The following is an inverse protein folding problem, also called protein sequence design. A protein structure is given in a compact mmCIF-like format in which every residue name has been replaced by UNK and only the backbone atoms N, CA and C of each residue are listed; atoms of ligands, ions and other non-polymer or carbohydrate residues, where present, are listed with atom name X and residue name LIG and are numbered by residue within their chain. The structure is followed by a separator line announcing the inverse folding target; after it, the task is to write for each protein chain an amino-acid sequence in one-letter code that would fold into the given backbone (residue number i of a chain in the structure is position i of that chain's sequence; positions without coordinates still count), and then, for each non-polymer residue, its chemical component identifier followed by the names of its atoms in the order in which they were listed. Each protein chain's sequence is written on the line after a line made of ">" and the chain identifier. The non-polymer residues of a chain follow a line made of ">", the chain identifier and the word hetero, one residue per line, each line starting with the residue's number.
data_IF_834225356529
#
_entry.id   IF_834225356529
#
_cell.length_a   1.000
_cell.length_b   1.000
_cell.length_c   1.000
_cell.angle_alpha   90.00
_cell.angle_beta   90.00
_cell.angle_gamma   90.00
#
_symmetry.space_group_name_H-M   'P 1'
#
loop_
_entity.id
_entity.type
_entity.pdbx_description
1 polymer ?
#
# COMPACT_ATOMS: atom_id res chain seq x y z
N UNK A 1 -68.52 47.93 104.36
CA UNK A 1 -68.85 48.20 103.17
C UNK A 1 -67.17 48.33 102.54
N UNK A 2 -66.67 48.71 103.35
CA UNK A 2 -64.80 48.61 102.94
C UNK A 2 -64.51 46.64 102.08
N UNK A 3 -64.66 46.01 102.84
CA UNK A 3 -64.24 44.39 103.04
C UNK A 3 -65.18 44.12 101.53
N UNK A 4 -65.99 44.26 101.46
CA UNK A 4 -67.11 43.98 100.41
C UNK A 4 -66.01 44.59 99.06
N UNK A 5 -65.66 45.96 98.89
CA UNK A 5 -65.13 46.25 97.99
C UNK A 5 -63.60 45.79 98.00
N UNK A 6 -63.31 45.42 98.63
CA UNK A 6 -61.72 44.96 99.04
C UNK A 6 -61.85 43.43 98.25
N UNK A 7 -63.00 42.53 98.47
CA UNK A 7 -63.07 41.06 98.27
C UNK A 7 -63.07 41.11 96.88
N UNK A 8 -64.11 42.13 96.50
CA UNK A 8 -64.67 42.09 94.96
C UNK A 8 -63.39 42.55 93.94
N UNK A 9 -62.14 43.49 94.29
CA UNK A 9 -60.83 44.02 94.05
C UNK A 9 -60.38 42.41 93.96
N UNK A 10 -60.10 41.77 94.71
CA UNK A 10 -59.16 40.43 94.78
C UNK A 10 -60.05 39.87 93.51
N UNK A 11 -61.61 39.34 93.72
CA UNK A 11 -62.28 38.36 92.59
C UNK A 11 -61.69 39.08 91.06
N UNK A 12 -61.89 40.61 91.11
CA UNK A 12 -62.14 41.11 89.45
C UNK A 12 -60.20 41.07 89.16
N UNK A 13 -59.07 41.18 90.23
CA UNK A 13 -57.77 40.86 89.95
C UNK A 13 -57.21 39.38 89.35
N UNK A 14 -58.02 38.17 90.32
CA UNK A 14 -57.65 36.94 90.07
C UNK A 14 -58.30 36.65 88.52
N UNK A 15 -59.67 36.93 88.29
CA UNK A 15 -59.93 36.80 86.97
C UNK A 15 -59.30 37.09 85.81
N UNK A 16 -58.95 38.47 86.19
CA UNK A 16 -57.99 39.11 84.95
C UNK A 16 -56.85 38.36 84.73
N UNK A 17 -56.17 37.85 85.94
CA UNK A 17 -54.83 36.51 85.96
C UNK A 17 -55.07 35.56 85.43
N UNK A 18 -56.29 35.20 85.50
CA UNK A 18 -56.85 33.67 84.65
C UNK A 18 -56.66 33.79 83.27
N UNK A 19 -57.66 34.81 82.94
CA UNK A 19 -57.96 35.56 81.70
C UNK A 19 -56.74 36.06 80.61
N UNK A 20 -55.66 35.99 81.50
CA UNK A 20 -54.33 36.37 80.96
C UNK A 20 -53.59 35.23 80.92
N UNK A 21 -53.45 34.26 82.17
CA UNK A 21 -52.93 32.84 81.54
C UNK A 21 -53.45 31.84 80.68
N UNK A 22 -54.48 32.12 80.36
CA UNK A 22 -55.73 31.16 79.85
C UNK A 22 -55.28 31.76 78.09
N UNK A 23 -55.33 32.95 77.99
CA UNK A 23 -54.58 33.72 76.39
C UNK A 23 -53.70 33.23 75.93
N UNK A 24 -52.69 33.20 77.02
CA UNK A 24 -51.45 32.82 76.95
C UNK A 24 -51.47 31.52 76.46
N UNK A 25 -52.09 30.32 77.41
CA UNK A 25 -52.34 29.33 76.94
C UNK A 25 -52.86 29.01 75.38
N UNK A 26 -53.84 29.66 75.24
CA UNK A 26 -54.16 29.70 73.86
C UNK A 26 -53.47 29.80 72.66
N UNK A 27 -52.78 31.02 72.87
CA UNK A 27 -51.81 31.61 72.32
C UNK A 27 -50.39 30.70 71.85
N UNK A 28 -50.09 29.99 72.85
CA UNK A 28 -48.83 28.57 73.17
C UNK A 28 -49.46 27.40 71.95
N UNK A 29 -50.58 26.83 72.46
CA UNK A 29 -50.90 25.94 71.93
C UNK A 29 -51.49 26.33 70.24
N UNK A 30 -52.19 27.91 70.11
CA UNK A 30 -52.27 27.67 68.67
C UNK A 30 -50.93 27.79 67.64
N UNK A 31 -49.54 28.49 68.11
CA UNK A 31 -48.13 28.39 67.88
C UNK A 31 -47.88 27.19 67.17
N UNK A 32 -47.96 25.70 68.41
CA UNK A 32 -47.91 24.56 68.38
C UNK A 32 -48.50 24.11 67.27
N UNK A 33 -49.65 24.34 66.58
CA UNK A 33 -50.64 23.47 66.21
C UNK A 33 -50.15 24.01 64.53
N UNK A 34 -49.99 25.15 64.54
CA UNK A 34 -49.73 26.25 63.64
C UNK A 34 -48.01 25.33 62.95
N UNK A 35 -46.70 25.33 63.79
CA UNK A 35 -46.34 24.62 63.42
C UNK A 35 -46.16 23.08 63.31
N UNK A 36 -46.56 22.01 64.25
CA UNK A 36 -47.32 20.85 64.00
C UNK A 36 -47.71 20.70 62.44
N UNK A 37 -48.36 21.70 62.04
CA UNK A 37 -49.39 21.26 60.67
C UNK A 37 -48.20 22.16 59.63
N UNK A 38 -47.37 22.79 59.69
CA UNK A 38 -46.14 22.87 58.86
C UNK A 38 -44.97 22.06 58.66
N UNK A 39 -44.78 21.23 60.08
CA UNK A 39 -44.13 19.59 60.07
C UNK A 39 -44.50 18.81 58.88
N UNK A 40 -46.44 18.45 59.10
CA UNK A 40 -46.96 17.86 58.81
C UNK A 40 -46.97 18.40 56.90
N UNK A 41 -46.82 19.02 56.93
CA UNK A 41 -46.84 19.42 55.20
C UNK A 41 -45.72 19.03 55.09
N UNK A 42 -44.36 19.73 55.17
CA UNK A 42 -43.22 19.29 54.98
C UNK A 42 -42.67 17.82 54.75
N UNK A 43 -43.45 16.87 56.00
CA UNK A 43 -43.48 15.67 56.03
C UNK A 43 -44.25 14.98 54.90
N UNK A 44 -45.28 15.33 54.54
CA UNK A 44 -45.85 15.20 53.06
C UNK A 44 -45.36 15.21 51.66
N UNK A 45 -44.43 16.07 51.94
CA UNK A 45 -43.54 16.66 50.36
C UNK A 45 -42.38 15.80 50.07
N UNK A 46 -41.34 15.81 51.36
CA UNK A 46 -40.63 14.75 51.56
C UNK A 46 -41.03 13.47 50.97
N UNK A 47 -42.10 13.09 52.12
CA UNK A 47 -43.29 11.63 51.38
C UNK A 47 -43.33 11.22 49.58
N UNK A 48 -43.40 12.34 49.02
CA UNK A 48 -43.74 12.52 47.58
C UNK A 48 -42.65 12.68 46.75
N UNK A 49 -41.39 13.17 47.07
CA UNK A 49 -39.99 13.38 46.54
C UNK A 49 -39.64 12.10 46.55
N UNK A 50 -39.51 11.05 48.13
CA UNK A 50 -38.94 9.85 48.15
C UNK A 50 -39.52 9.00 47.15
N UNK A 51 -41.01 9.05 47.26
CA UNK A 51 -41.90 8.29 46.55
C UNK A 51 -41.35 8.21 44.97
N UNK A 52 -41.16 9.19 44.11
CA UNK A 52 -40.75 9.86 42.88
C UNK A 52 -39.20 9.77 42.67
N UNK A 53 -38.17 9.67 43.78
CA UNK A 53 -37.02 9.04 43.38
C UNK A 53 -37.27 7.93 43.45
N UNK A 54 -38.27 6.67 44.48
CA UNK A 54 -38.12 5.40 44.01
C UNK A 54 -38.70 5.02 42.90
N UNK A 55 -39.40 5.91 42.56
CA UNK A 55 -40.05 4.84 41.03
C UNK A 55 -39.02 5.43 39.97
N UNK A 56 -38.23 6.60 39.82
CA UNK A 56 -37.26 6.72 39.12
C UNK A 56 -36.08 5.64 39.08
N UNK A 57 -35.63 5.26 40.08
CA UNK A 57 -34.60 4.41 40.75
C UNK A 57 -34.89 2.71 40.41
N UNK A 58 -36.70 2.85 40.40
CA UNK A 58 -37.01 1.36 39.76
C UNK A 58 -36.60 1.26 38.23
N UNK A 59 -37.34 2.23 37.59
CA UNK A 59 -37.33 2.23 35.79
C UNK A 59 -36.20 2.20 35.76
N UNK A 60 -34.77 3.00 35.74
CA UNK A 60 -33.51 2.72 35.95
C UNK A 60 -32.96 1.19 35.80
N UNK A 61 -33.68 0.48 37.49
CA UNK A 61 -32.85 -0.41 37.62
C UNK A 61 -33.56 -1.72 35.86
N UNK A 62 -34.87 -1.22 35.76
CA UNK A 62 -35.52 -2.27 34.72
C UNK A 62 -35.03 -2.20 33.39
N UNK A 63 -34.47 -0.59 32.88
CA UNK A 63 -33.36 -0.59 31.98
C UNK A 63 -32.30 -1.01 31.89
N UNK A 64 -31.56 -1.04 32.90
CA UNK A 64 -30.29 -1.71 33.07
C UNK A 64 -30.31 -3.08 32.89
N UNK A 65 -31.74 -3.61 33.68
CA UNK A 65 -31.36 -5.54 33.27
C UNK A 65 -31.79 -5.41 31.74
N UNK A 66 -32.14 -4.57 31.05
CA UNK A 66 -32.87 -4.86 29.80
C UNK A 66 -31.27 -4.55 28.63
N UNK A 67 -30.39 -3.80 29.03
CA UNK A 67 -29.23 -3.64 28.67
C UNK A 67 -27.96 -5.32 28.64
N UNK A 68 -27.84 -5.17 29.99
CA UNK A 68 -27.29 -6.44 30.42
C UNK A 68 -27.78 -7.84 29.73
N UNK A 69 -28.85 -8.07 29.42
CA UNK A 69 -29.52 -8.58 28.42
C UNK A 69 -29.02 -9.09 27.26
N UNK A 70 -29.10 -7.84 26.70
CA UNK A 70 -28.98 -7.60 25.57
C UNK A 70 -27.53 -7.46 25.02
N UNK A 71 -26.29 -7.17 25.86
CA UNK A 71 -24.83 -7.23 25.65
C UNK A 71 -24.65 -8.68 26.27
N UNK A 72 -25.47 -9.67 26.85
CA UNK A 72 -25.74 -11.04 26.98
C UNK A 72 -25.44 -11.72 25.76
N UNK A 73 -25.94 -11.16 24.74
CA UNK A 73 -26.47 -11.51 23.79
C UNK A 73 -25.60 -12.15 22.31
N UNK A 74 -25.44 -9.90 22.67
CA UNK A 74 -23.72 -9.79 21.57
C UNK A 74 -22.86 -10.27 21.98
N UNK A 75 -22.47 -10.57 23.33
CA UNK A 75 -21.18 -11.73 23.65
C UNK A 75 -21.31 -12.82 23.15
N UNK A 76 -22.53 -13.54 23.55
CA UNK A 76 -22.61 -14.65 22.57
C UNK A 76 -22.50 -14.74 21.20
N UNK A 77 -23.03 -14.04 20.35
CA UNK A 77 -22.71 -13.96 18.82
C UNK A 77 -21.12 -13.50 18.43
N UNK A 78 -20.81 -12.73 19.15
CA UNK A 78 -19.14 -12.40 18.84
C UNK A 78 -18.38 -13.67 19.53
N UNK A 79 -19.17 -14.13 20.07
CA UNK A 79 -17.80 -15.44 20.82
C UNK A 79 -18.35 -16.43 19.59
N UNK A 80 -19.55 -16.22 18.78
CA UNK A 80 -19.37 -17.46 18.03
C UNK A 80 -18.64 -16.98 16.47
N UNK A 81 -18.68 -16.03 15.75
CA UNK A 81 -18.08 -15.05 15.09
C UNK A 81 -16.52 -15.24 15.49
N UNK A 82 -16.11 -14.84 16.46
CA UNK A 82 -14.75 -15.09 16.83
C UNK A 82 -14.32 -16.85 16.46
N UNK A 83 -14.93 -17.68 16.96
CA UNK A 83 -14.82 -19.14 16.75
C UNK A 83 -14.73 -19.32 15.23
N UNK A 84 -15.67 -19.28 14.73
CA UNK A 84 -15.64 -19.07 13.25
C UNK A 84 -14.48 -18.61 12.31
N UNK A 85 -14.03 -17.36 12.71
CA UNK A 85 -12.99 -16.60 12.32
C UNK A 85 -11.80 -17.69 12.45
N UNK A 86 -11.39 -18.51 13.64
CA UNK A 86 -10.27 -18.65 14.05
C UNK A 86 -10.19 -20.13 13.28
N UNK A 87 -11.37 -20.74 12.86
CA UNK A 87 -11.52 -21.87 11.68
C UNK A 87 -11.09 -21.72 10.57
N UNK A 88 -11.50 -20.49 9.89
CA UNK A 88 -10.90 -19.98 8.76
C UNK A 88 -9.56 -19.69 8.78
N UNK A 89 -8.90 -19.14 10.09
CA UNK A 89 -7.69 -18.49 10.02
C UNK A 89 -6.25 -19.60 9.87
N UNK A 90 -7.48 -20.84 10.40
CA UNK A 90 -6.41 -21.85 10.15
C UNK A 90 -6.13 -22.65 9.08
N UNK A 91 -7.14 -22.76 8.19
CA UNK A 91 -7.74 -23.28 6.74
C UNK A 91 -7.00 -22.49 5.81
N UNK A 92 -6.71 -21.14 6.34
CA UNK A 92 -5.81 -19.94 5.26
C UNK A 92 -4.16 -20.25 5.54
N UNK A 93 -3.93 -20.39 6.74
CA UNK A 93 -2.55 -20.65 7.14
C UNK A 93 -2.07 -22.58 6.38
N UNK A 94 -2.92 -22.86 6.33
CA UNK A 94 -2.36 -25.07 5.45
C UNK A 94 -2.66 -24.33 4.24
N UNK A 95 -3.28 -23.44 3.39
CA UNK A 95 -3.52 -23.09 2.16
C UNK A 95 -2.37 -22.54 1.67
N UNK A 96 -1.46 -21.53 3.38
CA UNK A 96 -0.64 -20.93 2.47
C UNK A 96 0.97 -21.82 2.42
N UNK A 97 0.81 -22.99 3.60
CA UNK A 97 2.23 -23.80 3.68
C UNK A 97 2.03 -24.89 1.81
N UNK A 98 0.60 -24.58 1.77
CA UNK A 98 0.80 -25.52 0.38
C UNK A 98 1.47 -24.83 -0.68
N UNK A 99 0.85 -23.37 -1.20
CA UNK A 99 1.17 -22.83 -1.93
C UNK A 99 3.15 -22.18 -1.74
N UNK A 100 3.28 -21.99 -0.40
CA UNK A 100 4.62 -22.16 -0.12
C UNK A 100 5.39 -23.41 -0.60
N UNK A 101 5.21 -24.66 -0.30
CA UNK A 101 5.58 -25.51 -0.86
C UNK A 101 5.75 -25.89 -2.85
N UNK A 102 4.43 -25.11 -3.20
CA UNK A 102 4.21 -25.44 -4.31
C UNK A 102 5.33 -24.17 -5.10
N UNK A 103 5.48 -23.09 -4.52
CA UNK A 103 6.65 -22.33 -4.79
C UNK A 103 7.85 -22.90 -4.90
N UNK A 104 8.10 -23.43 -3.92
CA UNK A 104 9.67 -24.05 -3.59
C UNK A 104 9.72 -25.27 -5.14
N UNK A 105 8.73 -25.89 -5.23
CA UNK A 105 8.95 -27.39 -5.78
C UNK A 105 8.83 -26.90 -7.30
N UNK A 106 8.48 -25.62 -7.75
CA UNK A 106 8.63 -24.48 -9.31
C UNK A 106 9.87 -24.26 -9.62
N UNK A 107 10.02 -23.41 -8.17
CA UNK A 107 11.41 -22.84 -8.41
C UNK A 107 12.67 -23.95 -8.85
N UNK A 108 12.79 -25.34 -7.98
CA UNK A 108 13.56 -26.34 -8.40
C UNK A 108 13.57 -26.55 -9.71
N UNK A 109 12.13 -27.04 -9.78
CA UNK A 109 12.08 -27.54 -11.12
C UNK A 109 12.42 -26.70 -12.32
N UNK A 110 12.39 -25.34 -12.19
CA UNK A 110 12.81 -24.06 -12.70
C UNK A 110 14.22 -24.18 -12.73
N UNK A 111 15.14 -24.10 -12.05
CA UNK A 111 16.24 -24.58 -11.85
C UNK A 111 17.04 -25.42 -12.56
N UNK A 112 16.16 -26.99 -12.35
CA UNK A 112 17.04 -28.05 -13.23
C UNK A 112 16.37 -27.98 -14.88
N UNK A 113 15.44 -26.77 -15.19
CA UNK A 113 15.05 -26.91 -16.51
C UNK A 113 16.32 -25.58 -17.11
N UNK A 114 16.22 -24.53 -16.07
CA UNK A 114 18.02 -23.95 -16.51
C UNK A 114 19.04 -24.91 -16.50
N UNK A 115 19.31 -25.92 -15.58
CA UNK A 115 20.45 -26.51 -15.56
C UNK A 115 20.60 -27.27 -16.75
N UNK A 116 19.57 -27.94 -17.24
CA UNK A 116 19.21 -28.88 -18.67
C UNK A 116 19.09 -27.76 -19.77
N UNK A 117 18.52 -26.37 -19.87
CA UNK A 117 19.10 -25.68 -20.68
C UNK A 117 20.59 -25.37 -20.95
N UNK A 118 21.02 -25.19 -19.91
CA UNK A 118 23.17 -25.30 -19.64
C UNK A 118 23.45 -26.29 -19.98
N UNK A 119 22.55 -27.41 -19.91
CA UNK A 119 23.61 -28.49 -20.38
C UNK A 119 23.93 -28.38 -22.23
N UNK A 120 23.00 -28.15 -22.72
CA UNK A 120 23.43 -27.82 -24.03
C UNK A 120 23.97 -26.80 -24.32
N UNK A 121 24.08 -25.85 -23.37
CA UNK A 121 25.57 -24.75 -23.81
C UNK A 121 26.93 -25.24 -23.23
N UNK A 122 27.05 -26.51 -22.05
CA UNK A 122 28.38 -26.74 -22.00
C UNK A 122 28.38 -27.49 -22.77
N UNK A 123 27.62 -28.34 -23.32
CA UNK A 123 28.05 -29.23 -24.93
C UNK A 123 27.84 -28.07 -26.18
N UNK A 124 27.43 -27.43 -26.30
CA UNK A 124 27.71 -25.86 -27.32
C UNK A 124 29.18 -25.25 -26.90
N UNK A 125 29.65 -25.26 -25.94
CA UNK A 125 30.92 -24.67 -25.69
C UNK A 125 32.11 -25.94 -26.86
N UNK A 126 31.53 -27.23 -26.66
CA UNK A 126 32.00 -28.09 -27.46
C UNK A 126 31.81 -28.38 -29.04
N UNK A 127 30.44 -27.97 -29.30
CA UNK A 127 29.80 -27.83 -30.42
C UNK A 127 29.96 -26.99 -31.38
N UNK A 128 30.86 -27.43 -32.32
CA UNK A 128 30.40 -26.31 -33.53
C UNK A 128 29.25 -25.38 -34.06
N UNK A 129 29.48 -24.03 -33.89
CA UNK A 129 28.82 -22.91 -34.42
C UNK A 129 27.38 -23.50 -34.02
N UNK A 130 26.57 -23.32 -33.48
CA UNK A 130 24.87 -22.70 -33.62
C UNK A 130 24.87 -21.18 -34.15
N UNK A 131 24.73 -21.61 -35.65
CA UNK A 131 24.26 -20.45 -36.34
C UNK A 131 22.86 -20.30 -36.08
N UNK A 132 22.64 -19.58 -34.82
CA UNK A 132 21.06 -18.30 -34.98
C UNK A 132 21.37 -18.17 -36.53
N UNK A 133 19.90 -18.57 -36.90
CA UNK A 133 19.99 -18.12 -38.74
C UNK A 133 20.15 -16.49 -37.88
N UNK A 134 21.88 -16.18 -38.80
CA UNK A 134 22.28 -14.45 -39.11
C UNK A 134 21.13 -14.85 -40.93
N UNK A 135 20.42 -13.96 -40.35
CA UNK A 135 19.96 -13.71 -41.73
C UNK A 135 20.67 -12.57 -42.53
N UNK A 136 21.70 -12.64 -42.88
CA UNK A 136 22.45 -11.40 -43.45
C UNK A 136 21.84 -10.93 -44.22
N UNK A 137 21.34 -9.85 -44.36
CA UNK A 137 20.15 -9.15 -44.68
C UNK A 137 20.78 -8.00 -45.89
N UNK A 138 22.23 -8.30 -46.01
CA UNK A 138 22.94 -7.01 -46.55
C UNK A 138 23.81 -7.59 -47.36
N UNK A 139 24.23 -7.34 -48.27
CA UNK A 139 25.62 -7.58 -49.43
C UNK A 139 26.61 -7.27 -49.23
N UNK A 140 26.68 -5.91 -48.59
CA UNK A 140 27.69 -5.45 -48.20
C UNK A 140 27.84 -4.75 -46.79
N UNK A 141 28.94 -4.19 -46.10
CA UNK A 141 29.24 -3.70 -45.15
C UNK A 141 29.35 -2.25 -44.84
N UNK A 142 29.14 -1.96 -46.36
CA UNK A 142 28.01 -0.42 -46.22
C UNK A 142 26.62 -0.40 -46.12
N UNK A 143 26.51 -1.31 -46.66
CA UNK A 143 24.78 -1.41 -46.42
C UNK A 143 24.31 -1.37 -45.21
N UNK A 144 25.09 -2.30 -43.95
CA UNK A 144 24.97 -2.83 -42.91
C UNK A 144 25.21 -0.96 -41.79
N UNK A 145 26.54 -0.15 -42.39
CA UNK A 145 26.21 0.99 -41.64
C UNK A 145 25.41 1.39 -41.78
N UNK A 146 24.33 2.05 -43.10
CA UNK A 146 23.27 2.37 -43.05
C UNK A 146 22.21 1.95 -42.23
N UNK A 147 21.99 0.93 -42.64
CA UNK A 147 20.85 0.00 -41.51
C UNK A 147 21.18 0.38 -39.90
N UNK A 148 22.35 0.41 -39.53
CA UNK A 148 22.89 0.85 -38.13
C UNK A 148 22.51 2.35 -38.00
N UNK A 149 22.47 3.31 -39.01
CA UNK A 149 22.50 4.66 -38.81
C UNK A 149 21.00 4.74 -38.76
N UNK A 150 20.12 3.96 -39.60
CA UNK A 150 18.53 4.03 -39.72
C UNK A 150 17.97 3.90 -38.38
N UNK A 151 18.52 2.87 -37.70
CA UNK A 151 18.15 2.27 -36.63
C UNK A 151 18.44 2.95 -34.95
N UNK A 152 20.14 3.92 -35.16
CA UNK A 152 20.02 4.77 -33.88
C UNK A 152 19.11 6.01 -34.38
N UNK A 153 18.56 6.58 -35.76
CA UNK A 153 17.67 7.57 -35.86
C UNK A 153 16.45 7.36 -35.43
N UNK A 154 15.78 6.00 -35.37
CA UNK A 154 14.46 5.46 -34.74
C UNK A 154 14.98 6.00 -33.32
N UNK A 155 15.82 5.33 -32.43
CA UNK A 155 16.09 5.35 -31.26
C UNK A 155 16.11 6.53 -31.02
N UNK A 156 16.61 7.72 -31.35
CA UNK A 156 16.60 9.12 -31.28
C UNK A 156 15.30 9.97 -31.44
N UNK A 157 14.49 9.20 -32.32
CA UNK A 157 13.35 9.75 -32.27
C UNK A 157 12.81 9.69 -31.05
N UNK A 158 12.34 7.83 -30.65
CA UNK A 158 11.71 8.07 -29.97
C UNK A 158 12.04 8.41 -28.48
N UNK A 159 13.36 8.89 -28.23
CA UNK A 159 13.89 9.83 -27.32
C UNK A 159 13.63 11.27 -27.43
N UNK A 160 13.39 11.40 -28.42
CA UNK A 160 12.67 13.41 -28.28
C UNK A 160 11.55 13.07 -28.40
N UNK A 161 10.68 11.98 -29.16
CA UNK A 161 8.95 12.23 -29.19
C UNK A 161 8.41 11.75 -27.22
N UNK A 162 9.82 11.50 -26.24
CA UNK A 162 9.55 10.85 -25.06
C UNK A 162 8.54 9.45 -25.48
N UNK A 163 8.74 8.56 -26.54
CA UNK A 163 7.65 7.73 -26.78
C UNK A 163 8.88 6.72 -26.14
N UNK A 164 10.06 6.62 -25.96
CA UNK A 164 11.24 5.27 -25.13
C UNK A 164 11.42 5.20 -23.31
N UNK A 165 10.69 6.22 -23.20
CA UNK A 165 10.00 5.68 -21.66
C UNK A 165 8.93 6.56 -21.01
N UNK A 166 8.34 6.30 -20.21
CA UNK A 166 6.56 7.28 -19.93
C UNK A 166 6.37 6.93 -18.95
N UNK A 167 5.79 8.10 -18.60
CA UNK A 167 5.03 8.12 -16.68
C UNK A 167 3.69 8.30 -16.85
N UNK A 168 2.94 7.20 -16.52
CA UNK A 168 1.59 6.67 -16.48
C UNK A 168 0.67 8.07 -15.38
N UNK A 169 1.40 8.86 -14.12
CA UNK A 169 0.62 9.28 -13.29
C UNK A 169 1.29 10.93 -13.30
N UNK A 170 0.41 11.91 -13.43
CA UNK A 170 0.90 12.98 -12.55
C UNK A 170 1.09 13.11 -11.37
N UNK A 171 2.02 13.44 -10.50
CA UNK A 171 2.15 13.74 -9.70
C UNK A 171 3.14 15.07 -8.89
N UNK A 172 2.57 15.29 -7.60
CA UNK A 172 3.35 16.63 -7.27
C UNK A 172 4.11 16.49 -6.04
N UNK A 173 5.14 17.26 -6.32
CA UNK A 173 6.44 17.33 -5.74
C UNK A 173 6.44 18.77 -4.86
N UNK A 174 6.52 18.91 -3.81
CA UNK A 174 5.76 19.82 -2.93
C UNK A 174 4.97 20.53 -2.58
N UNK A 175 3.73 19.45 -3.14
CA UNK A 175 2.32 20.57 -3.62
C UNK A 175 2.54 21.01 -5.35
N UNK A 176 3.51 21.22 -6.08
CA UNK A 176 3.78 21.59 -7.34
C UNK A 176 3.69 20.70 -8.29
N UNK A 177 3.17 20.98 -9.26
CA UNK A 177 2.74 20.06 -10.46
C UNK A 177 3.90 20.11 -11.51
N UNK A 178 4.66 21.09 -11.66
CA UNK A 178 5.65 21.76 -12.09
C UNK A 178 6.96 20.80 -11.55
N UNK A 179 7.41 21.14 -10.23
CA UNK A 179 8.10 20.23 -9.72
C UNK A 179 8.09 18.58 -9.71
N UNK A 180 6.70 18.10 -9.83
CA UNK A 180 6.85 16.82 -10.09
C UNK A 180 7.12 16.70 -11.48
N UNK A 181 6.30 17.38 -12.44
CA UNK A 181 6.89 16.86 -14.02
C UNK A 181 8.54 17.16 -13.86
N UNK A 182 9.23 17.89 -13.47
CA UNK A 182 10.52 18.52 -13.35
C UNK A 182 11.50 17.08 -12.67
N UNK A 183 10.57 16.43 -11.73
CA UNK A 183 11.37 14.98 -11.20
C UNK A 183 11.16 14.01 -11.91
N UNK A 184 9.72 14.14 -12.54
CA UNK A 184 9.76 12.50 -13.76
C UNK A 184 10.31 12.82 -14.91
N UNK A 185 10.71 13.82 -15.21
CA UNK A 185 11.66 14.18 -16.82
C UNK A 185 13.44 13.61 -16.09
N UNK A 186 13.91 14.13 -14.87
CA UNK A 186 15.02 13.37 -14.47
C UNK A 186 15.16 12.10 -14.09
N UNK A 187 13.72 11.33 -13.47
CA UNK A 187 14.12 9.89 -13.66
C UNK A 187 13.98 9.26 -15.02
N UNK A 188 13.17 9.52 -15.87
CA UNK A 188 13.04 9.63 -17.15
C UNK A 188 14.65 9.35 -18.09
N UNK A 189 15.16 10.20 -17.70
CA UNK A 189 16.36 10.25 -17.92
C UNK A 189 17.47 9.86 -17.36
N UNK A 190 17.66 9.64 -16.32
CA UNK A 190 18.09 8.17 -15.70
C UNK A 190 17.64 7.10 -15.96
N UNK A 191 16.52 6.69 -15.96
CA UNK A 191 16.44 5.49 -16.68
C UNK A 191 16.93 4.68 -18.00
N UNK A 192 17.19 6.15 -19.12
CA UNK A 192 16.96 5.83 -20.08
C UNK A 192 18.87 5.75 -20.71
N UNK A 193 19.66 6.46 -19.67
CA UNK A 193 20.65 6.79 -19.18
C UNK A 193 21.46 5.42 -18.65
N UNK A 194 20.80 4.75 -18.03
CA UNK A 194 21.25 3.57 -16.88
C UNK A 194 21.41 2.60 -18.77
N UNK A 195 20.15 2.30 -18.97
CA UNK A 195 19.52 1.45 -20.21
C UNK A 195 20.84 1.47 -21.17
N UNK A 196 21.14 2.35 -21.62
CA UNK A 196 21.77 2.74 -22.65
C UNK A 196 23.36 2.95 -22.37
N UNK A 197 23.92 3.18 -21.25
CA UNK A 197 25.18 2.52 -21.25
C UNK A 197 25.58 1.46 -20.78
N UNK A 198 24.59 0.50 -20.36
CA UNK A 198 24.95 -1.17 -20.26
C UNK A 198 24.73 -1.67 -21.36
N UNK A 199 23.31 -1.20 -22.45
CA UNK A 199 23.49 -2.12 -23.84
C UNK A 199 24.84 -1.73 -24.72
N UNK A 200 24.60 -0.45 -24.69
CA UNK A 200 25.86 0.11 -25.83
C UNK A 200 27.49 -0.32 -25.40
N UNK A 201 27.72 -0.46 -23.82
CA UNK A 201 28.68 -1.45 -23.87
C UNK A 201 28.47 -3.03 -23.80
N UNK A 202 27.59 -3.26 -23.82
CA UNK A 202 27.43 -4.66 -24.69
C UNK A 202 27.76 -4.71 -25.92
N UNK A 203 27.22 -3.69 -26.89
CA UNK A 203 27.04 -3.82 -28.12
C UNK A 203 28.68 -3.08 -28.59
N UNK A 204 29.24 -2.39 -27.86
CA UNK A 204 30.34 -1.95 -28.25
C UNK A 204 31.82 -3.22 -28.18
N UNK A 205 31.37 -4.08 -27.25
CA UNK A 205 32.35 -5.38 -26.56
C UNK A 205 32.06 -6.47 -27.81
N UNK A 206 31.13 -6.13 -29.03
CA UNK A 206 31.13 -7.29 -30.28
C UNK A 206 31.95 -7.49 -31.07
N UNK A 207 32.46 -8.96 -31.58
CA UNK A 207 33.73 -9.15 -32.37
C UNK A 207 33.24 -10.60 -33.37
N UNK A 208 34.51 -10.70 -33.93
CA UNK A 208 34.40 -12.23 -34.33
C UNK A 208 33.62 -13.65 -34.12
N UNK A 209 34.14 -13.67 -32.42
CA UNK A 209 33.79 -14.94 -31.10
C UNK A 209 32.85 -14.54 -30.50
N UNK A 210 32.01 -13.17 -30.74
CA UNK A 210 30.33 -13.03 -29.42
C UNK A 210 29.70 -14.07 -30.18
N UNK A 211 29.12 -13.99 -28.92
CA UNK A 211 27.92 -15.03 -28.52
C UNK A 211 26.59 -14.23 -28.83
N UNK A 212 26.21 -13.86 -30.00
CA UNK A 212 25.05 -12.77 -30.21
C UNK A 212 23.63 -13.10 -29.77
N UNK A 213 23.48 -14.24 -29.32
CA UNK A 213 22.53 -14.62 -28.70
C UNK A 213 22.51 -14.25 -27.29
N UNK A 214 23.56 -14.69 -26.46
CA UNK A 214 24.15 -14.31 -25.15
C UNK A 214 23.87 -12.68 -25.05
N UNK A 215 24.67 -11.69 -26.11
CA UNK A 215 24.62 -10.61 -25.97
C UNK A 215 23.10 -9.44 -25.85
N UNK A 216 22.46 -10.42 -26.97
CA UNK A 216 20.92 -9.83 -26.93
C UNK A 216 19.79 -10.22 -25.96
N UNK A 217 20.34 -11.65 -25.01
CA UNK A 217 19.63 -12.14 -23.43
C UNK A 217 20.32 -10.69 -22.70
N UNK A 218 21.09 -10.06 -22.65
CA UNK A 218 22.15 -9.11 -21.73
C UNK A 218 21.30 -7.63 -21.97
N UNK A 219 21.31 -7.63 -23.35
CA UNK A 219 20.36 -6.16 -23.30
C UNK A 219 18.78 -6.04 -22.58
N UNK A 220 18.12 -7.62 -22.79
CA UNK A 220 16.89 -7.88 -22.39
C UNK A 220 16.90 -7.48 -20.87
N UNK A 221 17.74 -8.67 -20.27
CA UNK A 221 17.73 -8.17 -18.98
C UNK A 221 18.14 -6.96 -18.08
N UNK A 222 19.55 -6.12 -19.18
CA UNK A 222 19.44 -4.75 -18.30
C UNK A 222 18.19 -4.59 -18.89
N UNK A 223 17.26 -4.19 -19.36
CA UNK A 223 15.72 -2.89 -20.20
C UNK A 223 15.02 -4.10 -18.73
N UNK A 224 15.07 -5.34 -18.87
CA UNK A 224 13.82 -5.92 -17.23
C UNK A 224 14.48 -5.11 -16.32
N UNK A 225 15.65 -5.16 -15.65
CA UNK A 225 16.40 -4.52 -14.73
C UNK A 225 16.07 -2.43 -14.50
N UNK A 226 15.55 -1.83 -15.54
CA UNK A 226 15.68 -0.63 -15.48
C UNK A 226 14.23 -0.16 -15.13
N UNK A 227 13.62 -1.37 -15.66
CA UNK A 227 12.28 -1.47 -15.73
C UNK A 227 11.28 -1.74 -14.33
N UNK A 228 12.26 -2.36 -13.42
CA UNK A 228 12.03 -2.78 -12.39
C UNK A 228 12.34 -1.82 -11.38
N UNK A 229 13.68 -1.12 -11.88
CA UNK A 229 13.86 0.24 -10.88
C UNK A 229 12.64 1.50 -11.36
N UNK A 230 12.11 1.35 -12.96
CA UNK A 230 11.25 2.47 -13.14
C UNK A 230 9.31 1.77 -12.61
N UNK A 231 9.02 0.39 -12.09
CA UNK A 231 7.75 0.48 -11.49
C UNK A 231 7.64 1.09 -10.34
N UNK A 232 8.45 1.12 -9.56
CA UNK A 232 8.76 1.91 -8.29
C UNK A 232 8.18 3.52 -8.55
N UNK A 233 8.31 4.30 -9.48
CA UNK A 233 7.92 5.21 -10.03
C UNK A 233 7.00 5.50 -10.88
N UNK A 234 6.03 4.65 -11.19
CA UNK A 234 5.58 4.32 -12.18
C UNK A 234 5.90 5.17 -13.89
N UNK A 235 7.21 4.56 -13.74
CA UNK A 235 7.88 4.84 -15.21
C UNK A 235 7.42 3.21 -16.11
N UNK A 236 8.18 3.42 -16.82
CA UNK A 236 7.94 2.19 -18.13
C UNK A 236 8.87 2.66 -19.12
N UNK A 237 9.97 1.67 -19.11
CA UNK A 237 11.21 2.01 -20.61
C UNK A 237 10.12 0.80 -21.68
N UNK A 238 9.83 1.40 -22.44
CA UNK A 238 9.22 0.37 -23.68
C UNK A 238 10.40 -0.75 -24.13
N UNK A 239 9.13 -1.57 -24.39
CA UNK A 239 9.94 -2.71 -25.09
C UNK A 239 10.54 -2.76 -26.74
N UNK A 240 9.81 -2.07 -27.26
CA UNK A 240 10.21 -1.48 -28.44
C UNK A 240 11.43 -0.85 -28.77
N UNK A 241 11.88 0.05 -27.66
CA UNK A 241 13.29 0.58 -27.77
C UNK A 241 14.52 -0.21 -27.42
N UNK A 242 13.96 -1.44 -25.81
CA UNK A 242 15.06 -2.46 -26.06
C UNK A 242 15.42 -3.36 -27.19
N UNK A 243 14.07 -3.81 -28.00
CA UNK A 243 14.01 -4.59 -29.40
C UNK A 243 15.10 -3.70 -30.37
N UNK A 244 14.85 -2.16 -30.39
CA UNK A 244 15.80 -1.59 -31.22
C UNK A 244 17.26 -1.60 -30.68
N UNK A 245 17.28 -1.61 -29.53
CA UNK A 245 18.38 -1.81 -29.21
C UNK A 245 19.27 -3.25 -29.75
N UNK A 246 18.54 -4.31 -29.52
CA UNK A 246 18.98 -6.18 -29.60
C UNK A 246 18.74 -6.22 -31.45
N UNK A 247 18.11 -5.37 -31.89
CA UNK A 247 18.14 -5.22 -33.36
C UNK A 247 19.91 -4.38 -34.20
N UNK A 248 19.95 -3.60 -32.88
CA UNK A 248 21.30 -2.53 -33.49
C UNK A 248 22.66 -3.83 -33.13
N UNK A 249 22.34 -4.45 -31.89
CA UNK A 249 23.38 -5.38 -31.83
C UNK A 249 23.50 -6.48 -33.00
N UNK A 250 22.52 -6.92 -33.47
CA UNK A 250 22.13 -8.01 -34.42
C UNK A 250 23.02 -7.29 -35.75
N UNK A 251 22.97 -6.30 -36.20
CA UNK A 251 23.65 -5.34 -37.01
C UNK A 251 24.99 -4.95 -37.11
N UNK A 252 25.08 -4.71 -36.06
CA UNK A 252 26.64 -4.70 -35.43
C UNK A 252 27.31 -6.03 -35.84
N UNK A 253 26.88 -7.40 -34.85
CA UNK A 253 27.44 -8.43 -35.37
C UNK A 253 27.59 -9.31 -36.97
N UNK A 254 26.72 -8.77 -37.80
CA UNK A 254 26.83 -8.99 -39.44
C UNK A 254 27.71 -8.39 -39.90
N UNK A 255 27.72 -7.49 -39.25
CA UNK A 255 28.61 -6.42 -39.91
C UNK A 255 30.30 -6.52 -39.60
N UNK A 256 30.23 -7.22 -38.59
CA UNK A 256 31.45 -7.56 -38.51
C UNK A 256 32.07 -9.06 -38.71
N UNK A 257 31.21 -9.82 -38.74
CA UNK A 257 31.22 -10.96 -40.09
C UNK A 257 31.80 -10.99 -41.45
N UNK A 258 30.79 -9.65 -41.78
CA UNK A 258 30.87 -9.94 -43.49
C UNK A 258 32.25 -8.71 -43.32
N UNK A 259 32.62 -8.12 -42.55
CA UNK A 259 34.09 -7.67 -42.51
C UNK A 259 35.27 -8.25 -42.07
N UNK A 260 34.65 -9.60 -41.26
CA UNK A 260 35.78 -10.59 -41.41
C UNK A 260 35.78 -11.63 -42.96
N UNK A 261 34.78 -11.98 -43.30
CA UNK A 261 34.53 -12.76 -44.58
C UNK A 261 35.11 -12.61 -45.81
N UNK A 262 34.98 -10.89 -45.75
CA UNK A 262 35.72 -10.06 -47.07
C UNK A 262 37.12 -9.72 -46.86
N UNK A 263 37.83 -9.85 -45.86
CA UNK A 263 39.05 -9.88 -45.31
C UNK A 263 39.94 -11.52 -45.70
N UNK A 264 39.08 -12.53 -45.25
CA UNK A 264 39.34 -13.91 -45.99
C UNK A 264 39.82 -14.05 -47.35
N UNK A 265 38.34 -13.41 -47.57
CA UNK A 265 38.77 -13.47 -49.38
C UNK A 265 39.47 -13.30 -50.17
N UNK A 266 39.67 -11.59 -49.78
CA UNK A 266 41.14 -11.42 -49.76
C UNK A 266 42.13 -12.18 -49.64
N UNK A 267 42.75 -12.10 -48.40
CA UNK A 267 43.86 -13.09 -48.02
C UNK A 267 43.69 -14.34 -49.14
N UNK A 268 42.51 -15.56 -49.58
CA UNK A 268 42.45 -16.16 -50.60
C UNK A 268 42.83 -15.63 -51.87
N UNK A 269 42.41 -14.90 -52.28
CA UNK A 269 42.98 -14.23 -53.54
C UNK A 269 44.16 -13.73 -53.72
N UNK A 270 44.79 -13.35 -52.67
CA UNK A 270 46.09 -12.84 -52.72
C UNK A 270 47.22 -14.21 -52.33
N UNK A 271 46.84 -15.42 -51.93
CA UNK A 271 47.41 -16.56 -51.91
C UNK A 271 47.35 -17.16 -53.01
N UNK A 272 46.64 -17.47 -54.02
CA UNK A 272 46.15 -17.77 -55.38
C UNK A 272 46.68 -17.42 -56.09
N UNK A 273 46.84 -15.88 -56.14
CA UNK A 273 48.37 -14.65 -56.85
C UNK A 273 49.41 -15.14 -57.08
N UNK A 274 50.16 -15.74 -55.70
CA UNK A 274 51.24 -16.16 -55.12
C UNK A 274 51.64 -17.36 -55.59
N UNK A 275 50.52 -18.55 -55.94
CA UNK A 275 51.30 -19.79 -56.44
C UNK A 275 51.27 -19.69 -57.98
N UNK A 276 50.19 -18.44 -58.57
CA UNK A 276 50.28 -18.45 -60.12
C UNK A 276 51.25 -17.97 -60.31
N UNK A 277 52.33 -17.11 -59.43
CA UNK A 277 53.38 -16.52 -59.94
C UNK A 277 54.52 -17.23 -59.83
N UNK A 278 54.34 -18.52 -58.93
CA UNK A 278 55.80 -19.31 -59.03
C UNK A 278 55.71 -20.28 -59.98
#
# INVERSE_FOLDING_TARGET
>A
MLEKMFAKQIEDRVQKLLKEKLDKAFAELGRAYEQLNDEKSQLDQERLNFQAEKDETSHKLELIQKIEERLKEQRKELYFTIKESNILNQEIEEKMKELQNKEENLKIEKENIERELELPLYLDECAMYHVEELFYQYNDSEEYKQAIVEINKKMEYMVADKLACTCRTEWTVNGSRAEGRKQTNHMIKMALRLFNVESDNYISSINARSNIANVKKKIQKSGDMVNKFCQTHHLTLHQEYIDYKIELATLVYEQVMKKQEEKEEARRQAEIIREQEK
#
